data_IF_045898029398
#
_entry.id   IF_045898029398
#
_cell.length_a   1.000
_cell.length_b   1.000
_cell.length_c   1.000
_cell.angle_alpha   90.00
_cell.angle_beta   90.00
_cell.angle_gamma   90.00
#
_symmetry.space_group_name_H-M   'P 1'
#
loop_
_entity.id
_entity.type
_entity.pdbx_description
1 polymer ?
#
# COMPACT_ATOMS: atom_id res chain seq x y z
N UNK A 1 14.44 -28.05 -0.01
CA UNK A 1 13.43 -27.05 0.04
C UNK A 1 14.12 -25.23 0.87
N UNK A 2 14.93 -24.85 0.45
CA UNK A 2 15.66 -23.60 0.77
C UNK A 2 14.35 -22.69 0.86
N UNK A 3 14.12 -21.96 2.22
CA UNK A 3 13.16 -21.18 2.66
C UNK A 3 13.83 -19.92 1.47
N UNK A 4 13.29 -19.07 0.69
CA UNK A 4 14.26 -18.30 -0.34
C UNK A 4 14.39 -16.97 0.43
N UNK A 5 13.70 -16.78 1.75
CA UNK A 5 14.01 -15.68 2.22
C UNK A 5 14.34 -15.75 3.79
N UNK A 6 15.91 -15.38 4.37
CA UNK A 6 16.26 -15.38 5.29
C UNK A 6 14.96 -15.04 6.15
N UNK A 7 14.67 -15.18 7.08
CA UNK A 7 13.42 -14.67 8.36
C UNK A 7 14.10 -13.43 8.99
N UNK A 8 15.32 -13.20 9.73
CA UNK A 8 16.14 -12.46 10.61
C UNK A 8 16.44 -11.44 9.65
N UNK A 9 16.36 -11.17 8.31
CA UNK A 9 16.32 -9.99 7.61
C UNK A 9 15.33 -9.70 7.05
N UNK A 10 13.80 -10.14 7.68
CA UNK A 10 12.61 -9.67 7.23
C UNK A 10 12.68 -7.79 7.19
N UNK A 11 12.41 -7.50 6.33
CA UNK A 11 12.31 -5.94 5.95
C UNK A 11 10.97 -5.91 6.98
N UNK A 12 10.35 -5.05 7.70
CA UNK A 12 9.17 -4.51 8.24
C UNK A 12 8.28 -4.27 6.96
N UNK A 13 7.28 -4.73 6.75
CA UNK A 13 6.49 -5.21 5.66
C UNK A 13 4.99 -4.45 5.86
N UNK A 14 4.59 -3.37 4.81
CA UNK A 14 3.29 -2.45 5.12
C UNK A 14 2.02 -3.98 5.18
N UNK A 15 1.16 -3.59 5.76
CA UNK A 15 -0.18 -4.22 5.63
C UNK A 15 -0.62 -3.89 4.32
N UNK A 16 -1.56 -4.72 3.80
CA UNK A 16 -2.26 -4.35 2.41
C UNK A 16 -3.57 -4.14 2.90
N UNK A 17 -4.16 -3.21 1.47
CA UNK A 17 -4.91 -2.15 1.91
C UNK A 17 -6.25 -3.36 2.01
N UNK A 18 -7.36 -3.22 2.55
CA UNK A 18 -8.70 -3.91 2.81
C UNK A 18 -10.09 -3.20 2.76
N UNK A 19 -10.92 -3.60 1.61
CA UNK A 19 -11.90 -3.58 1.36
C UNK A 19 -12.97 -2.40 2.50
N UNK A 20 -12.84 -2.64 3.64
CA UNK A 20 -13.21 -2.13 4.21
C UNK A 20 -12.99 -0.93 4.88
N UNK A 21 -11.54 -0.25 4.18
CA UNK A 21 -10.38 0.61 4.98
C UNK A 21 -11.35 2.13 5.17
N UNK A 22 -12.18 2.23 3.85
CA UNK A 22 -12.93 3.74 3.42
C UNK A 22 -14.02 3.61 4.57
N UNK A 23 -14.39 2.99 5.14
CA UNK A 23 -15.78 2.59 5.88
C UNK A 23 -15.58 2.29 7.49
N UNK A 24 -14.05 1.59 7.66
CA UNK A 24 -14.09 1.53 9.06
C UNK A 24 -14.09 2.72 9.71
N UNK A 25 -13.93 2.42 11.40
CA UNK A 25 -14.35 3.65 12.30
C UNK A 25 -12.46 4.24 12.07
N UNK A 26 -12.24 5.32 12.90
CA UNK A 26 -10.81 6.01 12.82
C UNK A 26 -9.74 5.19 13.18
N UNK A 27 -8.27 5.39 12.21
CA UNK A 27 -7.26 4.21 13.05
C UNK A 27 -7.11 4.53 14.64
N UNK A 28 -6.40 3.03 14.86
CA UNK A 28 -6.00 2.65 16.39
C UNK A 28 -4.45 2.73 15.84
N UNK A 29 -3.57 3.28 17.70
CA UNK A 29 -2.21 2.37 17.62
C UNK A 29 -2.61 0.84 17.58
N UNK A 30 -1.28 0.43 16.62
CA UNK A 30 -1.41 -1.08 16.30
C UNK A 30 -0.79 -1.52 17.53
N UNK A 31 -0.60 -1.28 18.61
CA UNK A 31 -0.38 -2.35 19.63
C UNK A 31 -1.49 -2.48 21.02
N UNK A 32 -2.53 -1.06 20.92
CA UNK A 32 -4.09 -1.01 21.19
C UNK A 32 -5.03 -2.03 20.54
N UNK A 33 -4.31 -2.10 19.25
CA UNK A 33 -5.30 -3.12 18.25
C UNK A 33 -5.29 -4.54 18.61
N UNK A 34 -3.63 -4.59 19.13
CA UNK A 34 -2.89 -6.28 19.19
C UNK A 34 -3.45 -6.69 20.91
N UNK A 35 -3.60 -6.00 21.85
CA UNK A 35 -4.16 -5.70 23.07
C UNK A 35 -5.81 -6.26 22.98
N UNK A 36 -6.04 -5.70 22.34
CA UNK A 36 -7.89 -6.22 21.57
C UNK A 36 -8.08 -7.36 20.88
N UNK A 37 -6.67 -7.86 20.39
CA UNK A 37 -7.06 -9.34 19.76
C UNK A 37 -6.97 -9.28 18.00
N UNK A 38 -7.16 -7.76 17.96
CA UNK A 38 -7.22 -7.57 16.33
C UNK A 38 -5.69 -7.07 15.72
N UNK A 39 -5.46 -7.51 14.84
CA UNK A 39 -4.64 -7.34 14.03
C UNK A 39 -4.45 -5.43 13.77
N UNK A 40 -3.47 -5.38 13.25
CA UNK A 40 -3.23 -3.68 12.70
C UNK A 40 -4.34 -3.46 11.48
N UNK A 41 -4.22 -2.70 10.76
CA UNK A 41 -4.88 -2.29 9.27
C UNK A 41 -3.52 -1.31 8.97
N UNK A 42 -4.14 -1.54 7.67
CA UNK A 42 -2.79 -0.33 7.09
C UNK A 42 -2.73 0.83 7.03
N UNK A 43 -4.81 1.60 7.50
CA UNK A 43 -4.54 2.71 7.93
C UNK A 43 -4.04 3.31 9.82
N UNK A 44 -3.94 2.25 10.50
CA UNK A 44 -3.57 1.82 11.69
C UNK A 44 -1.93 2.16 11.87
N UNK A 45 -1.15 1.67 10.49
CA UNK A 45 0.42 1.99 10.60
C UNK A 45 0.57 2.58 9.74
N UNK A 46 -0.04 3.36 8.74
CA UNK A 46 0.49 4.97 8.39
C UNK A 46 0.10 5.77 9.07
N UNK A 47 -1.21 5.70 9.94
CA UNK A 47 -1.55 6.69 10.68
C UNK A 47 -0.58 7.19 11.91
N UNK A 48 -0.16 5.52 12.32
CA UNK A 48 0.26 5.77 13.68
C UNK A 48 1.85 5.46 13.94
N UNK A 49 2.73 4.73 13.03
CA UNK A 49 4.12 4.56 13.07
C UNK A 49 4.52 5.41 12.60
N UNK A 50 4.27 6.09 10.95
CA UNK A 50 5.54 7.07 10.41
C UNK A 50 5.38 8.21 10.73
N UNK A 51 6.41 8.79 11.01
CA UNK A 51 6.64 10.25 11.60
C UNK A 51 6.03 11.19 10.37
N UNK A 52 5.40 11.30 9.05
CA UNK A 52 4.55 12.39 8.14
C UNK A 52 3.40 13.04 8.94
N UNK A 53 3.90 14.37 8.18
CA UNK A 53 2.94 15.32 8.58
C UNK A 53 2.00 15.20 7.22
N UNK A 54 1.20 15.13 7.47
CA UNK A 54 -0.07 15.27 6.41
C UNK A 54 -0.17 16.66 5.82
N UNK A 55 0.32 17.78 6.53
CA UNK A 55 0.46 19.31 5.47
C UNK A 55 1.53 19.18 4.58
N UNK A 56 1.92 18.07 4.59
CA UNK A 56 3.47 18.23 3.07
C UNK A 56 2.70 17.80 2.22
N UNK A 57 2.63 19.08 0.78
CA UNK A 57 2.32 18.62 -0.45
C UNK A 57 3.34 18.44 -0.88
N UNK A 58 2.18 17.75 -2.34
CA UNK A 58 3.00 17.82 -3.46
C UNK A 58 3.75 18.58 -3.88
N UNK A 59 5.51 18.79 -3.64
CA UNK A 59 6.06 20.21 -3.68
C UNK A 59 6.17 20.35 -5.18
N UNK A 60 5.72 19.26 -5.77
CA UNK A 60 6.10 19.36 -7.66
C UNK A 60 4.52 18.80 -8.08
N UNK A 61 3.61 19.34 -8.87
CA UNK A 61 2.53 18.95 -8.96
C UNK A 61 2.97 17.18 -10.16
N UNK A 62 2.77 16.06 -9.99
CA UNK A 62 3.02 15.26 -10.66
C UNK A 62 4.36 14.13 -10.66
N UNK A 63 5.27 14.93 -9.59
CA UNK A 63 5.92 13.94 -9.03
C UNK A 63 5.65 13.52 -7.08
N UNK A 64 5.73 12.41 -7.10
CA UNK A 64 5.76 12.12 -5.75
C UNK A 64 6.65 12.69 -4.87
N UNK A 65 7.20 12.57 -3.55
CA UNK A 65 7.66 13.08 -3.06
C UNK A 65 7.79 12.20 -1.22
N UNK A 66 9.39 11.67 -1.13
CA UNK A 66 9.23 10.44 -0.56
C UNK A 66 10.53 10.58 0.25
N UNK A 67 10.93 11.53 1.48
CA UNK A 67 12.15 11.69 2.42
C UNK A 67 12.49 10.48 2.89
N UNK A 68 13.71 10.27 2.87
CA UNK A 68 13.70 8.27 3.70
C UNK A 68 13.38 8.64 5.28
N UNK A 69 13.53 9.29 5.72
CA UNK A 69 13.12 9.81 7.55
C UNK A 69 11.57 9.40 7.45
N UNK A 70 10.48 9.88 6.06
CA UNK A 70 9.22 9.41 6.60
C UNK A 70 8.76 7.92 6.83
N UNK A 71 9.83 7.24 6.40
CA UNK A 71 9.26 5.42 6.36
C UNK A 71 10.15 4.90 8.09
N UNK A 72 10.69 5.37 9.07
CA UNK A 72 10.59 4.50 10.18
C UNK A 72 11.67 3.00 9.33
N UNK A 73 11.29 2.47 10.22
CA UNK A 73 11.01 0.61 10.07
C UNK A 73 10.69 0.32 8.41
N UNK A 74 9.72 0.79 7.80
CA UNK A 74 9.21 0.30 7.07
C UNK A 74 10.12 1.46 5.41
N UNK A 75 11.32 1.76 5.93
CA UNK A 75 12.25 2.58 4.83
C UNK A 75 12.78 1.60 3.67
N UNK A 76 13.39 0.52 4.09
CA UNK A 76 13.92 -0.48 3.36
C UNK A 76 12.86 -1.24 2.39
N UNK A 77 11.49 -1.18 2.66
CA UNK A 77 10.73 -1.59 2.14
C UNK A 77 9.81 -0.62 0.91
N UNK A 78 10.16 0.42 1.33
CA UNK A 78 9.67 1.70 0.48
C UNK A 78 10.36 1.43 -0.87
N UNK A 79 11.66 2.02 -0.18
CA UNK A 79 12.90 2.33 -1.70
C UNK A 79 12.70 0.68 -2.15
N UNK A 80 12.71 -0.75 -1.82
CA UNK A 80 12.34 -1.32 -3.15
C UNK A 80 11.31 -0.88 -3.78
N UNK A 81 10.28 -1.19 -3.01
CA UNK A 81 9.37 -0.81 -3.87
C UNK A 81 9.04 0.41 -4.73
N UNK A 82 9.62 1.57 -4.59
CA UNK A 82 10.31 2.43 -5.62
C UNK A 82 10.89 2.34 -6.79
N UNK A 83 11.73 1.62 -6.33
CA UNK A 83 13.13 0.72 -7.75
C UNK A 83 12.25 0.57 -8.74
N UNK A 84 11.26 -0.78 -8.07
CA UNK A 84 9.87 -1.36 -8.47
C UNK A 84 9.25 -0.86 -9.56
N UNK A 85 8.62 0.54 -8.93
CA UNK A 85 7.56 1.25 -9.44
C UNK A 85 8.21 2.37 -10.11
N UNK A 86 9.26 2.94 -10.33
CA UNK A 86 9.96 3.92 -11.38
C UNK A 86 9.80 4.87 -10.52
N UNK A 87 8.86 5.16 -9.61
CA UNK A 87 8.57 6.44 -8.86
C UNK A 87 8.82 6.41 -7.22
N UNK A 88 9.11 8.05 -6.80
CA UNK A 88 8.80 8.12 -5.30
C UNK A 88 7.82 7.43 -4.80
N UNK A 89 7.49 6.86 -3.42
CA UNK A 89 6.04 6.75 -2.72
C UNK A 89 5.46 7.83 -2.21
N UNK A 90 4.32 8.26 -2.47
CA UNK A 90 3.37 9.02 -2.44
C UNK A 90 3.27 9.36 -1.05
N UNK A 91 2.66 10.82 -0.53
CA UNK A 91 2.54 10.75 1.08
C UNK A 91 1.43 9.27 1.43
N UNK A 92 1.76 9.01 2.59
CA UNK A 92 1.05 7.91 2.90
C UNK A 92 -0.65 8.33 3.88
N UNK A 93 -0.43 9.70 4.61
CA UNK A 93 -1.09 9.81 4.65
C UNK A 93 -1.83 11.13 4.63
N UNK A 94 -3.47 11.33 5.00
CA UNK A 94 -3.75 12.81 4.76
C UNK A 94 -5.13 13.41 5.84
N UNK A 95 -5.16 14.63 5.77
CA UNK A 95 -6.26 14.73 7.07
C UNK A 95 -7.66 14.44 6.73
N UNK A 96 -8.56 13.97 7.16
CA UNK A 96 -9.42 13.64 7.31
C UNK A 96 -10.65 14.58 7.75
N UNK A 97 -12.07 14.91 7.49
CA UNK A 97 -13.51 15.97 7.49
C UNK A 97 -13.11 16.78 8.34
N UNK A 98 -12.42 15.50 9.91
CA UNK A 98 -12.99 15.86 11.37
C UNK A 98 -11.67 16.38 11.69
N UNK A 99 -10.45 17.14 10.53
CA UNK A 99 -8.78 16.79 10.92
C UNK A 99 -8.05 15.36 11.51
N UNK A 100 -8.76 14.56 11.65
CA UNK A 100 -7.80 13.51 11.87
C UNK A 100 -7.24 13.01 10.93
N UNK A 101 -6.04 12.44 11.46
CA UNK A 101 -5.10 11.54 10.09
C UNK A 101 -5.92 10.27 10.22
N UNK A 102 -5.53 9.79 8.15
CA UNK A 102 -6.09 8.96 8.19
C UNK A 102 -4.89 8.25 6.51
N UNK A 103 -4.80 7.28 6.03
CA UNK A 103 -4.44 6.96 5.05
C UNK A 103 -4.87 7.20 3.82
N UNK A 104 -4.09 7.83 3.10
CA UNK A 104 -4.11 8.68 1.85
C UNK A 104 -4.52 7.42 0.97
N UNK A 105 -5.25 7.77 -0.31
CA UNK A 105 -5.91 6.63 -1.49
C UNK A 105 -4.67 6.12 -2.06
N UNK A 106 -4.36 7.62 -2.75
CA UNK A 106 -3.23 8.07 -3.73
C UNK A 106 -1.73 6.77 -3.46
N UNK A 107 -1.85 6.56 -1.80
CA UNK A 107 -0.84 5.31 -1.20
C UNK A 107 -1.31 4.37 -1.36
N UNK A 108 -2.98 3.83 -0.90
CA UNK A 108 -3.37 2.54 -1.49
C UNK A 108 -3.07 2.10 -2.88
N UNK A 109 -3.45 3.30 -3.91
CA UNK A 109 -3.35 2.39 -5.36
C UNK A 109 -1.69 2.44 -5.32
N UNK A 110 -0.70 3.00 -4.86
CA UNK A 110 0.57 2.81 -5.17
C UNK A 110 0.97 1.71 -4.97
N UNK A 111 1.15 1.13 -3.22
CA UNK A 111 1.06 -0.13 -2.71
C UNK A 111 0.82 -1.03 -3.23
N UNK A 112 -0.38 -1.45 -4.31
CA UNK A 112 -0.95 -2.49 -4.96
C UNK A 112 -0.12 -2.37 -6.45
N UNK A 113 0.49 -1.42 -6.47
CA UNK A 113 1.40 -1.22 -7.88
C UNK A 113 0.52 -1.11 -9.19
N UNK A 114 -0.36 0.07 -8.84
CA UNK A 114 -1.44 0.20 -10.06
C UNK A 114 -0.20 1.80 -10.55
N UNK A 115 -0.66 2.55 -11.32
CA UNK A 115 -0.17 3.69 -11.78
C UNK A 115 -0.75 4.82 -11.27
N UNK A 116 -0.03 5.88 -11.24
CA UNK A 116 -1.23 7.08 -10.34
C UNK A 116 -2.00 7.41 -11.45
N UNK A 117 -3.18 7.38 -10.72
CA UNK A 117 -4.55 7.85 -10.99
C UNK A 117 -5.38 6.79 -11.82
N UNK A 118 -4.76 5.23 -11.65
CA UNK A 118 -5.97 4.50 -12.03
C UNK A 118 -7.01 4.08 -11.60
N UNK A 119 -7.22 4.58 -10.33
CA UNK A 119 -8.20 5.00 -9.22
C UNK A 119 -8.92 5.87 -8.84
N UNK A 120 -7.88 6.90 -8.26
CA UNK A 120 -7.55 7.90 -7.96
C UNK A 120 -7.96 9.16 -8.55
N UNK A 121 -7.80 9.09 -10.13
CA UNK A 121 -8.43 10.03 -10.53
C UNK A 121 -9.61 9.58 -11.74
N UNK A 122 -10.31 8.60 -11.09
CA UNK A 122 -11.58 8.36 -11.76
C UNK A 122 -12.16 9.26 -11.22
N UNK A 123 -13.07 10.63 -12.28
CA UNK A 123 -14.41 11.24 -11.76
C UNK A 123 -15.36 10.55 -11.05
N UNK A 124 -15.99 11.20 -9.96
CA UNK A 124 -16.96 10.90 -9.37
C UNK A 124 -16.62 9.93 -8.38
N UNK A 125 -15.78 9.11 -7.93
CA UNK A 125 -15.39 7.81 -7.01
C UNK A 125 -15.24 8.80 -6.01
N UNK A 126 -15.30 8.72 -4.92
CA UNK A 126 -15.23 8.96 -3.54
C UNK A 126 -14.04 8.18 -2.84
N UNK A 127 -13.55 8.86 -2.09
CA UNK A 127 -12.17 8.31 -1.19
C UNK A 127 -12.59 6.57 -0.82
N UNK A 128 -13.70 6.28 0.04
CA UNK A 128 -14.21 5.25 0.62
C UNK A 128 -14.17 4.02 -0.68
N UNK A 129 -14.84 4.65 -1.68
CA UNK A 129 -14.86 3.36 -2.98
C UNK A 129 -13.37 3.41 -3.85
N UNK A 130 -12.48 4.37 -3.68
CA UNK A 130 -11.26 4.28 -3.97
C UNK A 130 -10.61 3.12 -3.30
N UNK A 131 -10.60 2.99 -1.85
CA UNK A 131 -9.69 2.13 -1.07
C UNK A 131 -10.26 1.20 -1.00
N UNK A 132 -12.01 1.34 -1.27
CA UNK A 132 -12.93 -0.71 -1.75
C UNK A 132 -11.96 -0.92 -2.90
N UNK A 133 -12.01 -0.12 -4.04
CA UNK A 133 -11.36 -0.78 -5.02
C UNK A 133 -9.80 -0.97 -5.19
N UNK A 134 -8.78 -0.49 -4.14
CA UNK A 134 -7.82 -0.74 -3.85
C UNK A 134 -7.69 -2.18 -3.16
N UNK A 135 -8.53 -2.19 -1.65
CA UNK A 135 -8.48 -3.51 -0.91
C UNK A 135 -9.17 -4.61 -1.56
N UNK A 136 -9.78 -4.60 -2.66
CA UNK A 136 -10.47 -5.64 -3.50
C UNK A 136 -9.49 -6.33 -4.49
N UNK A 137 -8.69 -5.34 -5.01
CA UNK A 137 -7.74 -5.68 -5.79
C UNK A 137 -6.50 -6.64 -5.23
N UNK A 138 -5.74 -6.84 -6.81
CA UNK A 138 -4.63 -7.88 -6.32
C UNK A 138 -2.81 -6.74 -6.74
N UNK A 139 -1.91 -7.20 -6.06
CA UNK A 139 -0.69 -6.45 -6.99
C UNK A 139 -0.44 -6.78 -8.00
N UNK A 140 -0.44 -5.93 -8.83
CA UNK A 140 -0.40 -5.82 -10.37
C UNK A 140 0.40 -6.90 -11.19
N UNK A 141 1.96 -6.23 -10.61
CA UNK A 141 3.23 -7.53 -10.80
C UNK A 141 2.52 -8.91 -10.07
N UNK A 142 2.31 -9.29 -8.77
CA UNK A 142 1.82 -10.40 -8.98
C UNK A 142 1.39 -11.25 -9.61
N UNK A 143 0.00 -10.18 -9.68
CA UNK A 143 -0.94 -11.09 -11.03
C UNK A 143 -0.78 -11.27 -12.00
N UNK A 144 0.40 -10.29 -12.84
CA UNK A 144 1.10 -10.58 -13.93
C UNK A 144 1.73 -11.59 -13.96
N UNK A 145 2.39 -12.05 -13.05
CA UNK A 145 3.85 -13.17 -12.74
C UNK A 145 2.42 -14.45 -12.82
N UNK A 146 1.72 -14.44 -11.92
CA UNK A 146 0.60 -15.58 -11.67
C UNK A 146 -0.30 -15.87 -12.93
N UNK A 147 -0.36 -14.65 -13.82
CA UNK A 147 -0.90 -15.28 -15.32
C UNK A 147 0.13 -15.84 -16.34
N UNK A 148 1.23 -15.09 -15.81
CA UNK A 148 2.18 -15.80 -17.31
C UNK A 148 2.68 -17.01 -16.87
N UNK A 149 2.93 -17.63 -15.42
CA UNK A 149 3.16 -18.80 -14.97
C UNK A 149 2.03 -19.67 -15.38
N UNK A 150 0.59 -19.80 -15.52
CA UNK A 150 -0.39 -20.45 -16.34
C UNK A 150 -0.56 -20.51 -17.51
N UNK A 151 -0.03 -19.51 -18.57
CA UNK A 151 0.09 -19.43 -19.41
C UNK A 151 1.49 -20.29 -19.80
N UNK A 152 2.51 -20.58 -19.43
CA UNK A 152 3.73 -21.27 -19.87
C UNK A 152 3.16 -22.56 -19.46
N UNK A 153 2.70 -22.55 -17.89
CA UNK A 153 2.39 -24.09 -18.12
C UNK A 153 1.27 -24.86 -18.95
N UNK A 154 0.38 -24.37 -19.39
CA UNK A 154 -0.21 -24.50 -20.80
C UNK A 154 0.48 -25.36 -21.78
N UNK A 155 1.09 -24.56 -22.34
CA UNK A 155 2.32 -24.89 -23.48
C UNK A 155 2.87 -26.33 -23.39
N UNK A 156 3.47 -27.04 -22.14
CA UNK A 156 4.08 -27.33 -21.65
C UNK A 156 3.14 -29.22 -21.70
N UNK A 157 2.03 -28.91 -21.97
CA UNK A 157 0.82 -30.20 -21.95
C UNK A 157 0.65 -30.41 -23.59
N UNK A 158 0.74 -29.50 -24.77
CA UNK A 158 0.70 -29.96 -25.94
C UNK A 158 1.71 -31.01 -26.22
N UNK A 159 2.15 -32.47 -25.66
CA UNK A 159 2.83 -33.57 -26.51
C UNK A 159 2.27 -35.20 -26.16
N UNK A 160 1.09 -35.67 -26.82
CA UNK A 160 1.45 -37.18 -26.33
C UNK A 160 0.28 -37.41 -25.99
#
# INVERSE_FOLDING_TARGET
MARLFDKDRATRLFKTPTANLGTNGAPQHPDKRREGGHGPTLDDEVSFLLPVDPEVAEETPGAFHSPPEWWAEFGPAVHRWETVMGSPAPIPVEFGPRGGRRLSSVFAEWLMGLPRGWITHIPGLNRARQLKAAGNGVVSQQAFTAYLHLLNHKEGKTDG
#
